data_IF_093181381719
#
_entry.id   IF_093181381719
#
_cell.length_a   1.000
_cell.length_b   1.000
_cell.length_c   1.000
_cell.angle_alpha   90.00
_cell.angle_beta   90.00
_cell.angle_gamma   90.00
#
_symmetry.space_group_name_H-M   'P 1'
#
loop_
_entity.id
_entity.type
_entity.pdbx_description
1 polymer ?
#
# COMPACT_ATOMS: atom_id res chain seq x y z
N UNK A 1 -3.23 -17.38 12.64
CA UNK A 1 -4.57 -16.80 12.99
C UNK A 1 -5.03 -17.60 11.23
N UNK A 2 -5.56 -18.13 11.87
CA UNK A 2 -6.27 -19.04 10.53
C UNK A 2 -7.65 -17.77 10.48
N UNK A 3 -8.04 -17.76 9.06
CA UNK A 3 -8.59 -16.46 7.94
C UNK A 3 -9.86 -17.33 7.24
N UNK A 4 -10.77 -16.72 7.76
CA UNK A 4 -12.04 -16.70 7.01
C UNK A 4 -12.02 -16.22 5.45
N UNK A 5 -12.08 -16.68 4.49
CA UNK A 5 -12.21 -16.11 3.24
C UNK A 5 -14.11 -15.73 3.05
N UNK A 6 -14.75 -14.99 3.41
CA UNK A 6 -15.90 -14.73 3.12
C UNK A 6 -16.43 -14.39 1.54
N UNK A 7 -16.00 -13.38 1.15
CA UNK A 7 -16.32 -13.25 -0.09
C UNK A 7 -14.83 -12.95 -1.15
N UNK A 8 -14.90 -12.89 -2.32
CA UNK A 8 -13.94 -12.72 -3.34
C UNK A 8 -14.70 -11.80 -4.52
N UNK A 9 -14.57 -10.29 -4.83
CA UNK A 9 -15.13 -9.91 -5.79
C UNK A 9 -13.97 -9.45 -6.87
N UNK A 10 -14.16 -9.98 -8.29
CA UNK A 10 -13.65 -9.68 -9.36
C UNK A 10 -13.71 -8.09 -9.88
N UNK A 11 -12.46 -7.40 -9.90
CA UNK A 11 -13.12 -5.88 -10.62
C UNK A 11 -12.87 -6.24 -11.73
N UNK A 12 -14.32 -5.53 -12.57
CA UNK A 12 -14.84 -5.63 -13.55
C UNK A 12 -14.52 -3.87 -14.46
N UNK A 13 -13.68 -4.14 -15.85
CA UNK A 13 -13.51 -2.41 -16.17
C UNK A 13 -12.02 -2.10 -15.29
N UNK A 14 -10.89 -1.36 -15.97
CA UNK A 14 -9.85 -1.05 -15.66
C UNK A 14 -8.59 -1.35 -16.56
N UNK A 15 -8.49 -1.53 -18.11
CA UNK A 15 -7.67 -1.42 -19.18
C UNK A 15 -6.50 -0.42 -18.60
N UNK A 16 -5.71 -1.04 -17.77
CA UNK A 16 -4.33 -0.18 -17.71
C UNK A 16 -3.28 -1.39 -18.36
N UNK A 17 -2.41 -1.05 -18.72
CA UNK A 17 -1.12 -1.96 -19.78
C UNK A 17 -0.67 -2.67 -19.30
N UNK A 18 0.36 -3.46 -19.56
CA UNK A 18 0.94 -4.49 -18.98
C UNK A 18 1.15 -5.00 -17.32
N UNK A 19 1.44 -3.54 -16.69
CA UNK A 19 2.14 -3.94 -15.29
C UNK A 19 1.60 -3.04 -14.33
N UNK A 20 0.59 -2.97 -13.27
CA UNK A 20 -0.19 -2.50 -12.77
C UNK A 20 0.35 -2.94 -10.95
N UNK A 21 0.03 -1.78 -10.29
CA UNK A 21 -0.15 -2.51 -8.71
C UNK A 21 -0.37 -1.54 -8.06
N UNK A 22 -1.48 -2.43 -6.97
CA UNK A 22 -2.43 -1.15 -6.56
C UNK A 22 -1.96 -0.81 -4.71
N UNK A 23 -1.85 0.46 -4.66
CA UNK A 23 -1.03 1.22 -3.51
C UNK A 23 -2.21 1.49 -2.17
N UNK A 24 -3.34 1.38 -2.28
CA UNK A 24 -4.05 1.88 -1.32
C UNK A 24 -5.58 1.25 -1.58
N UNK A 25 -6.40 1.14 -0.40
CA UNK A 25 -7.45 1.00 -0.30
C UNK A 25 -8.13 1.21 0.74
N UNK A 26 -9.60 2.37 0.12
CA UNK A 26 -10.54 2.66 1.37
C UNK A 26 -11.99 2.52 1.02
N UNK A 27 -12.41 2.22 2.39
CA UNK A 27 -14.17 1.74 2.11
C UNK A 27 -14.81 3.41 2.15
N UNK A 28 -16.06 3.74 1.86
CA UNK A 28 -16.65 4.69 1.59
C UNK A 28 -18.22 4.48 1.27
N UNK A 29 -18.97 4.67 2.30
CA UNK A 29 -20.35 4.75 1.79
C UNK A 29 -20.54 3.33 0.81
N UNK A 30 -21.20 3.45 -0.28
CA UNK A 30 -21.67 2.06 -1.04
C UNK A 30 -20.74 1.57 -1.66
N UNK A 31 -19.48 1.92 -1.79
CA UNK A 31 -18.40 2.39 -2.77
C UNK A 31 -16.96 1.49 -2.21
N UNK A 32 -16.01 1.42 -2.62
CA UNK A 32 -14.36 1.38 -2.21
C UNK A 32 -13.36 1.95 -3.24
N UNK A 33 -12.34 2.41 -2.70
CA UNK A 33 -11.41 3.42 -3.73
C UNK A 33 -10.03 2.31 -3.89
N UNK A 34 -9.71 2.35 -5.06
CA UNK A 34 -7.92 2.04 -5.01
C UNK A 34 -7.27 2.87 -5.74
N UNK A 35 -5.78 2.90 -4.99
CA UNK A 35 -5.03 3.83 -6.06
C UNK A 35 -4.40 2.87 -6.87
N UNK A 36 -4.06 3.07 -8.14
CA UNK A 36 -2.95 1.73 -8.96
C UNK A 36 -1.97 2.84 -9.62
N UNK A 37 -0.83 1.85 -9.98
CA UNK A 37 -0.12 2.55 -10.89
C UNK A 37 -0.18 2.22 -12.15
N UNK A 38 0.37 2.79 -13.48
CA UNK A 38 0.39 1.77 -14.72
C UNK A 38 1.91 2.38 -15.15
N UNK A 39 2.81 1.20 -14.62
CA UNK A 39 4.14 1.59 -14.83
C UNK A 39 4.13 1.03 -16.62
N UNK A 40 4.49 2.23 -17.55
CA UNK A 40 4.51 2.26 -19.04
C UNK A 40 6.36 2.29 -19.41
N UNK A 41 6.84 2.83 -18.26
CA UNK A 41 8.86 2.88 -18.57
C UNK A 41 9.06 2.95 -17.33
N UNK A 42 9.68 2.09 -16.50
CA UNK A 42 10.01 2.26 -15.25
C UNK A 42 11.77 3.02 -15.40
N UNK A 43 12.36 2.79 -16.24
CA UNK A 43 13.39 3.23 -16.53
C UNK A 43 13.76 4.48 -17.28
N UNK A 44 12.57 5.07 -18.28
CA UNK A 44 12.47 6.64 -18.42
C UNK A 44 11.90 7.18 -17.45
N UNK A 45 11.30 6.07 -16.24
CA UNK A 45 10.27 7.05 -15.14
C UNK A 45 8.66 7.42 -15.98
N UNK A 46 8.54 6.99 -16.75
CA UNK A 46 6.65 7.29 -17.38
C UNK A 46 6.02 6.06 -16.68
N UNK A 47 5.12 6.87 -15.82
CA UNK A 47 4.01 5.72 -15.93
C UNK A 47 2.81 6.89 -15.25
N UNK A 48 1.08 6.04 -15.28
CA UNK A 48 0.47 6.83 -14.88
C UNK A 48 -0.27 6.44 -13.15
N UNK A 49 -0.40 7.39 -12.38
CA UNK A 49 -1.05 6.92 -11.41
C UNK A 49 -2.60 7.43 -11.39
N UNK A 50 -3.54 6.46 -10.84
CA UNK A 50 -4.91 6.68 -10.57
C UNK A 50 -5.73 6.42 -9.80
N UNK A 51 -6.71 7.21 -9.22
CA UNK A 51 -7.34 6.37 -8.03
C UNK A 51 -8.84 6.21 -9.08
N UNK A 52 -9.11 5.03 -8.59
CA UNK A 52 -10.49 4.05 -9.33
C UNK A 52 -11.77 4.22 -8.26
N UNK A 53 -12.64 4.64 -8.50
CA UNK A 53 -13.81 3.87 -7.88
C UNK A 53 -14.53 2.98 -7.90
N UNK A 54 -15.07 1.83 -7.37
CA UNK A 54 -15.97 0.48 -7.61
C UNK A 54 -16.70 0.35 -6.69
N UNK A 55 -17.98 -0.18 -7.29
CA UNK A 55 -19.04 -0.52 -6.30
C UNK A 55 -18.64 -1.68 -5.63
N UNK A 56 -19.17 -2.56 -4.73
CA UNK A 56 -19.24 -3.41 -3.90
C UNK A 56 -19.60 -5.04 -4.88
N UNK A 57 -20.32 -4.40 -6.55
CA UNK A 57 -20.17 -5.93 -7.22
C UNK A 57 -19.02 -6.21 -8.18
N UNK A 58 -17.85 -4.99 -7.95
CA UNK A 58 -17.04 -5.16 -8.53
C UNK A 58 -16.78 -4.00 -10.25
N UNK A 59 -17.64 -3.15 -10.30
CA UNK A 59 -18.19 -2.54 -11.21
C UNK A 59 -17.49 -1.05 -10.95
N UNK A 60 -16.26 -0.75 -12.25
CA UNK A 60 -15.68 0.48 -11.79
C UNK A 60 -16.93 1.77 -12.05
N UNK A 61 -16.81 2.31 -11.10
CA UNK A 61 -17.79 3.38 -11.48
C UNK A 61 -16.97 4.60 -11.68
N UNK A 62 -16.08 5.38 -11.29
CA UNK A 62 -15.26 6.14 -11.96
C UNK A 62 -13.91 6.48 -11.89
N UNK A 63 -12.91 6.87 -12.65
CA UNK A 63 -11.26 6.99 -12.54
C UNK A 63 -11.26 8.34 -12.43
N UNK A 64 -9.79 8.75 -12.07
CA UNK A 64 -9.42 10.09 -11.76
C UNK A 64 -8.09 9.75 -12.13
N UNK A 65 -6.88 10.27 -13.05
CA UNK A 65 -5.70 10.08 -12.87
C UNK A 65 -5.10 11.90 -12.30
N UNK A 66 -3.96 10.94 -11.08
CA UNK A 66 -3.26 12.12 -10.28
C UNK A 66 -1.50 12.12 -10.77
N UNK A 67 -1.42 11.35 -11.24
CA UNK A 67 0.31 11.38 -11.76
C UNK A 67 0.74 11.02 -13.41
N UNK A 68 1.86 11.43 -13.76
CA UNK A 68 2.22 10.59 -14.98
C UNK A 68 1.75 11.71 -16.15
N UNK A 69 1.40 13.00 -15.83
CA UNK A 69 1.36 13.88 -16.73
C UNK A 69 2.08 14.75 -17.33
N UNK A 70 2.32 15.36 -18.46
CA UNK A 70 3.13 15.83 -19.28
C UNK A 70 4.15 16.62 -17.94
N UNK A 71 4.13 17.01 -16.95
CA UNK A 71 5.18 18.21 -16.53
C UNK A 71 5.13 17.46 -14.89
N UNK A 72 4.82 16.05 -14.78
CA UNK A 72 5.07 15.76 -13.33
C UNK A 72 5.60 14.41 -13.21
N UNK A 73 6.95 14.39 -13.18
CA UNK A 73 7.97 13.05 -13.12
C UNK A 73 6.83 11.97 -12.11
N UNK A 74 6.41 12.20 -10.92
CA UNK A 74 5.35 11.45 -10.52
C UNK A 74 4.32 10.51 -10.85
N UNK A 75 4.34 9.39 -10.25
CA UNK A 75 2.87 8.27 -11.05
C UNK A 75 2.88 7.46 -9.71
N UNK A 76 3.52 7.04 -8.77
CA UNK A 76 3.24 6.23 -8.04
C UNK A 76 2.95 6.57 -6.88
N UNK A 77 1.07 6.29 -7.13
CA UNK A 77 0.22 5.85 -5.79
C UNK A 77 0.32 5.11 -4.72
N UNK A 78 0.22 5.62 -3.80
CA UNK A 78 0.65 4.70 -2.68
C UNK A 78 -0.71 4.68 -2.17
N UNK A 79 -0.49 3.90 -0.84
CA UNK A 79 -1.52 3.87 0.35
C UNK A 79 -2.32 5.20 0.75
N UNK A 80 -3.72 4.85 1.12
CA UNK A 80 -4.49 6.35 0.93
C UNK A 80 -5.49 5.93 1.95
N UNK A 81 -5.70 7.19 2.23
CA UNK A 81 -6.96 7.34 4.27
C UNK A 81 -8.09 8.25 3.83
N UNK A 82 -8.81 8.51 4.34
CA UNK A 82 -10.56 9.46 4.23
C UNK A 82 -11.29 9.59 5.62
N UNK A 83 -11.47 11.24 5.91
CA UNK A 83 -11.93 11.72 6.85
C UNK A 83 -13.26 11.34 6.52
N UNK A 84 -14.12 10.96 5.26
CA UNK A 84 -15.29 10.82 4.67
C UNK A 84 -15.52 11.78 3.77
N UNK A 85 -14.84 13.07 3.71
CA UNK A 85 -14.93 14.00 3.11
C UNK A 85 -14.39 14.33 1.90
N UNK A 86 -12.89 13.75 2.29
CA UNK A 86 -11.49 13.65 1.07
C UNK A 86 -11.27 12.27 1.44
N UNK A 87 -10.73 11.97 0.12
CA UNK A 87 -9.64 11.21 -0.02
C UNK A 87 -8.31 11.51 0.26
N UNK A 88 -6.98 11.20 0.60
CA UNK A 88 -5.70 11.70 1.20
C UNK A 88 -4.87 10.85 0.48
N UNK A 89 -4.13 11.03 -0.68
CA UNK A 89 -3.62 10.22 -1.43
C UNK A 89 -1.81 10.78 -1.55
N UNK A 90 -0.93 9.84 -1.49
CA UNK A 90 0.46 9.93 -1.43
C UNK A 90 0.32 9.71 -3.01
N UNK A 91 1.18 10.93 -3.84
CA UNK A 91 2.39 10.03 -5.45
C UNK A 91 3.70 10.32 -5.12
N UNK A 92 4.42 9.83 -5.27
CA UNK A 92 5.87 10.10 -5.52
C UNK A 92 6.45 9.56 -6.88
N UNK A 93 7.44 10.05 -7.40
CA UNK A 93 8.22 9.60 -8.56
C UNK A 93 8.24 8.20 -7.92
N UNK A 94 8.68 7.41 -8.92
CA UNK A 94 8.54 5.75 -8.88
C UNK A 94 9.87 5.08 -8.84
N UNK A 95 10.83 5.96 -7.85
CA UNK A 95 12.39 5.09 -7.64
C UNK A 95 12.59 4.75 -6.35
N UNK A 96 13.56 4.12 -6.28
CA UNK A 96 13.92 3.83 -5.23
C UNK A 96 15.36 4.77 -4.92
N UNK A 97 15.90 5.13 -4.01
CA UNK A 97 16.97 5.78 -3.63
C UNK A 97 18.25 5.28 -4.45
N UNK A 98 18.43 4.45 -4.74
CA UNK A 98 19.76 3.78 -5.98
C UNK A 98 19.36 3.87 -7.26
N UNK A 99 18.20 3.93 -7.59
CA UNK A 99 17.51 3.94 -9.22
C UNK A 99 17.66 5.64 -9.59
N UNK A 100 17.93 6.29 -9.08
CA UNK A 100 17.79 7.81 -9.23
C UNK A 100 19.43 7.93 -10.14
N UNK A 101 20.23 7.54 -10.11
CA UNK A 101 21.60 7.23 -11.11
C UNK A 101 21.15 7.01 -12.16
N UNK A 102 20.25 6.00 -12.81
CA UNK A 102 19.73 6.14 -13.97
C UNK A 102 18.26 6.23 -14.58
N UNK A 103 18.08 7.60 -13.92
CA UNK A 103 16.59 8.16 -14.51
C UNK A 103 17.03 9.83 -14.39
N UNK A 104 16.81 10.30 -15.93
CA UNK A 104 17.26 11.52 -15.93
C UNK A 104 15.93 12.42 -15.52
N UNK A 105 16.61 13.30 -14.31
CA UNK A 105 15.99 14.63 -13.79
C UNK A 105 15.43 13.97 -12.17
N UNK A 106 15.91 13.08 -12.20
CA UNK A 106 15.77 12.15 -10.55
C UNK A 106 16.28 13.14 -9.70
N UNK A 107 15.52 13.44 -8.55
CA UNK A 107 16.45 14.25 -7.64
C UNK A 107 15.94 13.34 -6.01
N UNK A 108 17.05 13.28 -5.35
CA UNK A 108 17.50 12.75 -4.10
C UNK A 108 16.75 13.48 -3.16
N UNK A 109 16.21 12.83 -2.04
CA UNK A 109 15.70 11.28 -1.63
C UNK A 109 13.77 11.63 -2.78
N UNK A 110 13.81 11.80 -3.95
CA UNK A 110 12.15 11.63 -4.45
C UNK A 110 11.40 13.02 -3.84
N UNK A 111 10.40 13.51 -4.50
CA UNK A 111 9.53 14.02 -4.00
C UNK A 111 8.34 13.14 -3.91
N UNK A 112 7.23 13.44 -3.04
CA UNK A 112 5.68 12.99 -3.02
C UNK A 112 5.24 14.32 -2.95
N UNK A 113 3.79 14.36 -3.87
CA UNK A 113 2.99 15.31 -3.73
C UNK A 113 1.51 14.47 -3.07
N UNK A 114 0.99 15.46 -2.01
CA UNK A 114 0.20 14.78 -1.30
C UNK A 114 -1.01 15.47 -1.76
N UNK A 115 -2.19 14.80 -2.02
CA UNK A 115 -3.39 15.92 -2.79
C UNK A 115 -4.60 14.99 -2.14
N UNK A 116 -5.05 16.04 -1.81
CA UNK A 116 -6.95 15.79 -1.68
C UNK A 116 -7.75 15.50 -2.99
N UNK A 117 -8.44 14.61 -2.93
CA UNK A 117 -9.14 13.84 -3.57
C UNK A 117 -10.84 14.10 -2.95
N UNK A 118 -12.02 14.29 -4.09
CA UNK A 118 -13.14 14.25 -3.75
C UNK A 118 -13.71 12.85 -3.80
N UNK A 119 -14.62 12.22 -3.05
CA UNK A 119 -15.15 11.00 -3.33
C UNK A 119 -15.57 10.97 -4.79
N UNK A 120 -16.51 11.99 -5.64
CA UNK A 120 -16.71 11.60 -6.82
C UNK A 120 -15.71 11.90 -7.67
N UNK A 121 -14.61 11.89 -7.42
CA UNK A 121 -13.10 11.88 -7.74
C UNK A 121 -13.26 13.35 -8.88
N UNK A 122 -13.81 14.27 -8.76
CA UNK A 122 -14.18 15.47 -9.70
C UNK A 122 -13.16 16.91 -9.80
N UNK A 123 -12.32 16.48 -8.36
CA UNK A 123 -11.40 17.88 -7.84
C UNK A 123 -10.19 16.87 -6.97
N UNK A 124 -9.13 16.99 -7.92
CA UNK A 124 -7.83 17.21 -7.22
C UNK A 124 -6.90 18.03 -6.96
N UNK A 125 -6.63 18.30 -5.43
CA UNK A 125 -6.34 19.05 -4.95
C UNK A 125 -4.56 19.13 -4.34
N UNK A 126 -3.87 19.49 -4.68
CA UNK A 126 -2.50 19.81 -4.40
C UNK A 126 -2.56 19.63 -2.52
N UNK A 127 -2.04 19.42 -1.43
CA UNK A 127 -2.31 19.68 -0.32
C UNK A 127 -0.99 20.30 0.18
N UNK A 128 0.29 19.60 0.16
CA UNK A 128 1.83 19.58 -0.02
C UNK A 128 2.40 18.94 -0.53
N UNK A 129 3.68 19.17 -0.47
CA UNK A 129 4.83 18.26 -0.69
C UNK A 129 5.75 17.62 0.05
N UNK A 130 5.90 16.55 0.28
CA UNK A 130 7.52 15.76 1.31
C UNK A 130 8.09 15.58 0.08
N UNK A 131 9.58 15.93 0.81
CA UNK A 131 11.08 15.63 0.61
C UNK A 131 11.35 14.06 0.46
N UNK A 132 10.62 12.68 0.06
CA UNK A 132 11.14 11.64 0.42
C UNK A 132 9.85 11.03 -0.39
N UNK A 133 10.26 9.76 -1.17
CA UNK A 133 9.10 8.50 -1.68
C UNK A 133 8.08 8.36 -0.33
N UNK A 134 6.88 9.02 -0.33
CA UNK A 134 5.83 8.35 0.76
C UNK A 134 5.14 7.50 -0.55
N UNK A 135 4.87 6.08 0.17
CA UNK A 135 4.53 5.21 -0.06
C UNK A 135 2.85 4.79 0.60
N UNK A 136 2.66 5.40 1.46
CA UNK A 136 1.39 5.63 1.88
C UNK A 136 0.99 6.60 3.23
N UNK A 137 -0.44 6.64 3.69
CA UNK A 137 -0.98 7.68 4.54
C UNK A 137 -1.92 7.20 5.50
N UNK A 138 -1.77 7.71 6.32
CA UNK A 138 -2.75 7.17 7.63
C UNK A 138 -3.57 8.53 8.34
N UNK A 139 -4.14 8.80 8.55
CA UNK A 139 -4.94 9.63 9.47
C UNK A 139 -5.07 9.37 10.80
N UNK A 140 -4.24 10.33 11.68
CA UNK A 140 -4.16 9.72 13.12
C UNK A 140 -5.60 9.89 13.55
N UNK A 141 -5.96 8.77 14.57
CA UNK A 141 -7.23 7.96 15.28
C UNK A 141 -7.20 9.13 16.21
N UNK A 142 -6.11 9.50 16.42
CA UNK A 142 -6.28 10.79 17.91
C UNK A 142 -6.83 12.33 17.94
N UNK A 143 -6.07 12.83 16.51
CA UNK A 143 -6.10 13.96 16.17
C UNK A 143 -6.36 14.31 14.30
N UNK A 144 -7.21 14.59 14.04
CA UNK A 144 -7.93 14.99 13.05
C UNK A 144 -6.71 15.67 11.74
N UNK A 145 -6.45 16.92 12.46
CA UNK A 145 -5.09 17.83 12.23
C UNK A 145 -4.15 17.02 12.05
N UNK A 146 -3.71 15.78 12.01
CA UNK A 146 -2.18 14.85 11.71
C UNK A 146 -2.46 13.77 10.88
N UNK A 147 -1.31 13.93 9.58
CA UNK A 147 -1.86 12.75 8.99
C UNK A 147 -0.18 12.05 9.20
N UNK A 148 -0.37 10.55 9.28
CA UNK A 148 0.99 10.01 9.20
C UNK A 148 1.37 9.51 7.76
N UNK A 149 2.52 9.25 7.53
CA UNK A 149 3.16 8.75 6.28
C UNK A 149 4.30 7.75 6.03
N UNK A 150 4.66 6.39 5.49
CA UNK A 150 5.58 5.54 5.45
C UNK A 150 6.40 5.89 4.26
N UNK A 151 7.70 5.54 4.51
CA UNK A 151 8.25 5.83 2.92
C UNK A 151 8.00 4.47 2.33
N UNK A 152 8.95 4.93 0.85
CA UNK A 152 9.30 3.09 0.26
C UNK A 152 9.68 2.12 1.50
N UNK A 153 8.88 0.97 0.97
CA UNK A 153 8.98 -0.19 2.13
C UNK A 153 8.68 -0.14 3.37
N UNK A 154 8.42 1.22 4.07
CA UNK A 154 8.07 1.79 5.04
C UNK A 154 9.72 1.58 6.00
N UNK A 155 10.65 2.35 5.66
CA UNK A 155 11.59 2.69 6.38
C UNK A 155 11.80 3.72 7.22
N UNK A 156 10.91 4.70 6.93
CA UNK A 156 10.62 5.87 7.98
C UNK A 156 9.33 6.19 8.05
N UNK A 157 8.61 6.31 9.44
CA UNK A 157 7.40 7.43 9.58
C UNK A 157 7.62 8.84 9.38
N UNK A 158 6.63 9.40 8.63
CA UNK A 158 6.50 10.78 8.87
C UNK A 158 5.23 11.18 9.52
N UNK A 159 5.05 12.24 10.34
CA UNK A 159 4.16 12.67 10.84
C UNK A 159 4.13 14.31 10.62
N UNK A 160 2.97 15.02 9.72
CA UNK A 160 2.46 16.57 9.56
C UNK A 160 1.27 16.56 10.05
N UNK A 161 1.68 18.27 10.31
CA UNK A 161 -0.09 18.73 10.73
C UNK A 161 -0.58 18.68 8.83
N UNK A 162 -2.02 18.94 9.31
CA UNK A 162 -2.98 19.64 8.10
C UNK A 162 -3.82 20.65 8.67
N UNK A 163 -4.09 21.44 7.30
CA UNK A 163 -3.86 21.37 6.20
C UNK A 163 -2.18 21.94 5.51
N UNK A 164 -1.38 22.32 6.76
CA UNK A 164 -0.45 23.03 5.96
C UNK A 164 0.77 22.00 5.37
N UNK A 165 0.67 20.53 6.00
CA UNK A 165 1.80 19.58 5.31
C UNK A 165 3.24 19.88 6.30
N UNK A 166 3.31 20.87 8.11
CA UNK A 166 4.34 21.10 8.15
C UNK A 166 4.89 20.05 9.21
N UNK A 167 5.83 19.21 9.13
CA UNK A 167 6.76 18.49 9.77
C UNK A 167 6.52 18.50 11.14
N UNK A 168 5.76 17.48 12.20
CA UNK A 168 5.96 17.15 13.52
C UNK A 168 7.06 16.31 13.90
N UNK A 169 7.32 15.29 13.22
CA UNK A 169 8.55 14.10 13.38
C UNK A 169 8.66 13.42 11.92
N UNK A 170 9.78 12.59 12.71
CA UNK A 170 10.16 11.62 11.75
C UNK A 170 10.86 10.17 12.51
N UNK A 171 10.41 9.07 12.39
CA UNK A 171 11.20 8.20 13.02
C UNK A 171 11.35 6.85 12.21
N UNK A 172 12.14 6.47 12.27
CA UNK A 172 12.94 5.33 11.58
C UNK A 172 12.02 3.74 11.73
N UNK A 173 11.74 2.71 11.15
CA UNK A 173 10.58 1.79 11.25
C UNK A 173 11.79 1.02 11.80
N UNK A 174 11.48 1.17 12.93
CA UNK A 174 12.23 -0.53 14.27
C UNK A 174 12.00 -1.70 13.10
N UNK A 175 11.11 -2.05 12.68
CA UNK A 175 10.39 -2.92 11.82
C UNK A 175 11.48 -3.52 10.61
N UNK A 176 12.41 -4.82 10.96
CA UNK A 176 12.57 -5.39 9.61
C UNK A 176 11.84 -6.17 8.63
N UNK A 177 10.63 -6.65 9.49
CA UNK A 177 10.09 -8.39 8.83
C UNK A 177 9.07 -7.72 7.61
N UNK A 178 8.37 -6.37 7.85
CA UNK A 178 7.22 -6.14 6.99
C UNK A 178 7.82 -5.31 6.36
N UNK A 179 7.36 -4.90 4.71
CA UNK A 179 7.67 -3.46 4.37
C UNK A 179 5.83 -2.94 4.01
N UNK A 180 5.30 -2.32 5.01
CA UNK A 180 4.28 -1.69 5.00
C UNK A 180 3.61 -1.11 3.48
N UNK A 181 2.57 -1.73 2.86
CA UNK A 181 1.85 -0.93 1.69
C UNK A 181 0.70 0.40 2.13
N UNK A 182 -0.10 -0.57 3.07
CA UNK A 182 -0.78 0.32 3.60
C UNK A 182 -1.53 -0.38 4.75
N UNK A 183 -1.92 1.25 5.87
CA UNK A 183 -1.96 1.28 6.98
C UNK A 183 -3.63 2.22 7.72
N UNK A 184 -3.84 1.87 8.53
CA UNK A 184 -5.46 2.53 8.62
C UNK A 184 -5.12 2.53 10.10
N UNK A 185 -5.46 3.56 10.78
CA UNK A 185 -5.87 4.19 12.27
C UNK A 185 -7.25 3.05 12.71
N UNK A 186 -6.77 2.84 14.12
CA UNK A 186 -8.20 2.24 14.41
C UNK A 186 -8.63 3.37 15.09
N UNK A 187 -10.27 3.43 15.68
CA UNK A 187 -10.88 4.30 15.64
C UNK A 187 -10.31 5.03 17.35
N UNK A 188 -9.71 4.08 18.33
CA UNK A 188 -9.35 4.66 19.41
C UNK A 188 -8.16 4.48 19.56
N UNK A 189 -7.11 5.60 19.25
CA UNK A 189 -6.01 6.28 19.66
C UNK A 189 -4.88 5.82 18.77
N UNK A 190 -3.44 6.06 18.77
CA UNK A 190 -2.36 6.24 18.34
C UNK A 190 -1.52 5.02 17.52
N UNK A 191 -2.75 4.13 17.15
CA UNK A 191 -1.63 2.91 16.67
C UNK A 191 -2.44 2.61 15.49
N UNK A 192 -1.49 2.05 14.27
CA UNK A 192 -2.32 1.91 13.08
C UNK A 192 -1.96 0.61 12.70
N UNK A 193 -2.87 -0.02 12.17
CA UNK A 193 -2.94 -1.46 11.35
C UNK A 193 -2.80 -1.60 9.85
N UNK A 194 -1.08 -2.09 9.84
CA UNK A 194 -0.47 -1.94 8.96
C UNK A 194 -0.68 -3.41 8.26
N UNK A 195 -0.58 -3.23 6.66
CA UNK A 195 -0.17 -4.71 6.34
C UNK A 195 1.11 -4.08 5.05
N UNK A 196 1.47 -5.63 5.06
CA UNK A 196 2.89 -5.35 4.07
C UNK A 196 3.64 -6.92 3.55
N UNK A 197 4.08 -7.10 2.49
CA UNK A 197 5.14 -8.17 2.57
C UNK A 197 6.78 -7.89 2.70
N UNK A 198 7.70 -8.32 2.75
CA UNK A 198 9.03 -8.59 2.11
C UNK A 198 9.49 -9.66 1.39
N UNK A 199 10.02 -9.30 0.39
CA UNK A 199 10.77 -10.35 -0.74
C UNK A 199 12.56 -10.63 0.30
N UNK A 200 12.53 -11.87 0.60
CA UNK A 200 14.11 -12.06 0.94
C UNK A 200 14.55 -12.89 -0.38
N UNK A 201 15.36 -12.27 -0.65
CA UNK A 201 16.28 -13.17 -1.86
C UNK A 201 17.56 -13.57 -1.11
N UNK A 202 17.85 -15.05 -1.58
CA UNK A 202 19.29 -15.74 -1.33
C UNK A 202 19.89 -16.20 -2.35
N UNK A 203 21.14 -15.53 -2.79
CA UNK A 203 21.86 -15.89 -3.75
C UNK A 203 23.03 -17.53 -3.39
N UNK A 204 22.81 -18.07 -3.96
CA UNK A 204 23.50 -19.36 -3.61
C UNK A 204 24.92 -18.69 -3.90
N UNK A 205 25.73 -18.92 -3.10
CA UNK A 205 27.13 -18.89 -3.27
C UNK A 205 27.92 -19.65 -3.89
N UNK A 206 28.58 -19.58 -5.03
CA UNK A 206 29.22 -20.23 -5.52
C UNK A 206 30.19 -21.63 -5.26
N UNK A 207 30.12 -21.89 -3.72
CA UNK A 207 31.28 -22.61 -3.42
C UNK A 207 30.12 -23.71 -3.00
N UNK A 208 28.90 -23.98 -3.38
CA UNK A 208 28.07 -25.46 -3.32
C UNK A 208 27.95 -25.70 -1.92
N UNK A 209 28.31 -24.57 -0.68
CA UNK A 209 28.02 -25.42 0.57
C UNK A 209 26.42 -25.07 0.47
N UNK A 210 25.77 -26.03 0.04
CA UNK A 210 24.13 -26.27 0.79
C UNK A 210 23.93 -26.83 2.56
N UNK A 211 23.77 -25.97 3.75
CA UNK A 211 23.27 -26.37 4.76
C UNK A 211 22.00 -27.36 4.42
N UNK A 212 21.35 -28.54 5.00
CA UNK A 212 20.73 -29.31 4.82
C UNK A 212 19.55 -28.64 5.52
N UNK A 213 18.42 -28.09 4.72
CA UNK A 213 17.13 -28.05 5.20
C UNK A 213 16.21 -27.85 4.02
N UNK A 214 15.09 -28.49 4.02
CA UNK A 214 14.04 -28.56 2.91
C UNK A 214 13.40 -27.04 3.38
N UNK A 215 13.79 -25.81 2.18
CA UNK A 215 13.19 -24.78 2.40
C UNK A 215 12.47 -25.12 0.81
N UNK A 216 10.82 -25.61 0.68
CA UNK A 216 10.36 -25.33 -0.16
C UNK A 216 10.09 -24.08 -1.04
N UNK A 217 10.82 -23.65 -1.88
CA UNK A 217 11.45 -22.54 -2.06
C UNK A 217 10.85 -22.27 -3.88
N UNK A 218 10.16 -21.75 -4.55
CA UNK A 218 9.89 -21.78 -5.78
C UNK A 218 11.27 -21.20 -6.60
N UNK A 219 12.05 -22.01 -6.61
CA UNK A 219 13.46 -21.70 -7.25
C UNK A 219 12.93 -21.59 -8.62
N UNK A 220 13.79 -19.61 -8.82
CA UNK A 220 13.68 -20.41 -10.40
C UNK A 220 14.54 -20.63 -11.12
N UNK A 221 14.92 -20.54 -12.18
CA UNK A 221 15.90 -21.20 -13.18
C UNK A 221 17.07 -20.94 -13.38
N UNK A 222 17.20 -19.77 -12.58
CA UNK A 222 18.34 -19.47 -12.25
C UNK A 222 19.49 -19.74 -10.86
N UNK A 223 18.38 -20.67 -10.30
CA UNK A 223 19.22 -21.33 -8.71
C UNK A 223 19.11 -20.18 -7.52
N UNK A 224 18.18 -18.87 -7.72
CA UNK A 224 17.88 -17.81 -6.73
C UNK A 224 16.82 -18.68 -5.77
N UNK A 225 17.15 -18.58 -4.31
CA UNK A 225 15.91 -18.78 -3.45
C UNK A 225 15.17 -17.46 -3.20
N UNK A 226 14.03 -17.65 -3.21
CA UNK A 226 13.50 -16.23 -3.19
C UNK A 226 12.01 -16.68 -2.12
N UNK A 227 12.38 -15.70 -1.04
CA UNK A 227 10.74 -16.10 0.01
C UNK A 227 10.30 -15.07 -0.08
N UNK A 228 8.96 -14.78 0.18
CA UNK A 228 7.82 -13.90 0.49
C UNK A 228 7.29 -13.85 1.98
N UNK A 229 7.57 -12.90 2.89
CA UNK A 229 7.06 -13.08 4.36
C UNK A 229 6.12 -11.63 3.98
N UNK A 230 4.36 -12.34 4.12
CA UNK A 230 3.40 -11.10 4.51
C UNK A 230 2.90 -11.08 5.94
N UNK A 231 2.63 -9.97 6.54
CA UNK A 231 2.11 -10.10 7.70
C UNK A 231 1.17 -8.60 7.64
N UNK A 232 0.55 -8.90 8.96
CA UNK A 232 -0.13 -7.65 9.58
C UNK A 232 0.60 -7.21 10.98
N UNK A 233 0.64 -5.97 11.65
CA UNK A 233 1.49 -5.45 12.27
C UNK A 233 0.29 -4.03 13.25
N UNK A 234 0.47 -4.50 14.35
CA UNK A 234 -0.48 -3.18 15.08
C UNK A 234 1.29 -2.24 15.24
N UNK A 235 1.36 -0.69 14.61
CA UNK A 235 2.58 0.06 14.56
C UNK A 235 2.06 1.30 15.40
N UNK A 236 2.86 1.92 16.03
CA UNK A 236 2.94 3.13 16.41
C UNK A 236 3.90 4.49 15.55
N UNK A 237 3.09 4.56 14.85
CA UNK A 237 4.41 5.49 14.14
C UNK A 237 4.62 6.64 14.59
N UNK A 238 4.69 7.23 15.95
CA UNK A 238 5.41 8.27 16.76
C UNK A 238 6.80 7.68 17.16
N UNK A 239 6.97 6.26 17.81
CA UNK A 239 7.83 5.85 18.33
C UNK A 239 8.48 4.78 16.64
N UNK A 240 7.77 4.35 15.84
CA UNK A 240 8.19 3.64 14.98
C UNK A 240 8.01 2.02 14.79
N UNK A 241 7.28 1.86 16.91
CA UNK A 241 7.67 0.12 17.07
C UNK A 241 6.44 -0.34 16.77
N UNK A 242 6.68 -1.52 15.88
CA UNK A 242 5.70 -2.54 16.24
C UNK A 242 5.09 -3.45 17.56
N UNK A 243 4.44 -3.22 17.45
CA UNK A 243 3.63 -3.24 18.94
C UNK A 243 3.49 -4.69 18.96
N UNK A 244 2.44 -5.54 17.42
CA UNK A 244 2.50 -6.71 17.61
C UNK A 244 2.40 -6.88 16.17
N UNK A 245 2.99 -8.03 15.74
CA UNK A 245 3.17 -8.81 14.46
C UNK A 245 2.21 -9.97 14.65
N UNK A 246 1.71 -10.27 13.28
CA UNK A 246 1.17 -11.49 12.97
C UNK A 246 1.70 -11.66 11.65
N UNK A 247 2.44 -12.70 11.58
CA UNK A 247 2.60 -13.71 10.48
C UNK A 247 1.48 -14.03 9.53
N UNK A 248 1.27 -13.82 7.96
CA UNK A 248 -0.01 -14.32 7.11
C UNK A 248 0.65 -15.00 6.30
N UNK A 249 1.28 -16.41 6.70
CA UNK A 249 1.56 -17.27 5.87
C UNK A 249 0.98 -17.85 4.75
N UNK A 250 1.48 -16.85 3.41
CA UNK A 250 0.72 -17.81 2.26
C UNK A 250 -0.74 -17.89 1.91
N UNK A 251 -1.74 -17.24 2.48
CA UNK A 251 -3.06 -17.18 1.19
C UNK A 251 -2.89 -16.33 0.19
N UNK A 252 -2.65 -17.23 -0.28
CA UNK A 252 -2.65 -17.26 -2.00
C UNK A 252 -4.23 -16.85 -2.46
N UNK A 253 -4.45 -15.69 -2.93
CA UNK A 253 -4.95 -15.39 -3.90
C UNK A 253 -5.23 -16.33 -4.79
N UNK A 254 -6.39 -16.20 -5.83
CA UNK A 254 -7.10 -17.28 -7.27
C UNK A 254 -5.42 -16.74 -8.10
N UNK A 255 -5.05 -15.59 -7.85
CA UNK A 255 -3.94 -15.59 -9.07
C UNK A 255 -2.22 -15.77 -8.29
N UNK A 256 -2.78 -16.60 -7.12
CA UNK A 256 -1.34 -16.97 -6.51
C UNK A 256 -0.92 -15.21 -5.95
N UNK A 257 -0.90 -14.25 -5.45
CA UNK A 257 -0.89 -13.76 -4.96
C UNK A 257 -0.74 -13.36 -3.43
N UNK A 258 0.20 -13.29 -2.43
CA UNK A 258 -0.27 -13.47 -1.05
C UNK A 258 -0.72 -12.12 -0.59
N UNK A 259 -1.70 -12.52 0.02
CA UNK A 259 -2.66 -11.99 0.48
C UNK A 259 -2.71 -10.15 1.08
N UNK A 260 -1.63 -10.33 1.52
CA UNK A 260 -0.94 -8.53 2.41
C UNK A 260 -0.38 -8.43 1.47
N UNK A 261 0.25 -8.44 -0.07
CA UNK A 261 0.93 -7.79 -1.12
C UNK A 261 0.91 -6.53 -1.30
N UNK A 262 -0.84 -6.22 -1.30
CA UNK A 262 -1.39 -4.77 -1.86
C UNK A 262 -2.30 -4.74 -1.12
N UNK A 263 -3.47 -3.43 -0.86
CA UNK A 263 -3.56 -2.66 0.14
C UNK A 263 -4.86 -3.38 0.98
N UNK A 264 -4.56 -2.75 1.68
CA UNK A 264 -5.63 -3.58 3.08
C UNK A 264 -6.34 -2.12 3.52
N UNK A 265 -7.96 -2.35 3.76
CA UNK A 265 -8.67 -1.68 4.59
C UNK A 265 -9.07 -2.91 5.52
N UNK A 266 -9.51 -1.84 7.08
CA UNK A 266 -10.04 -2.80 8.58
C UNK A 266 -10.92 -1.63 8.70
N UNK A 267 -12.02 -2.53 8.75
CA UNK A 267 -13.21 -1.83 9.87
C UNK A 267 -13.96 -2.34 10.85
N UNK A 268 -14.11 -2.61 11.79
CA UNK A 268 -14.84 -2.71 13.00
C UNK A 268 -16.32 -3.71 12.86
N UNK A 269 -16.84 -2.84 11.61
CA UNK A 269 -18.22 -3.62 11.30
C UNK A 269 -18.18 -3.45 9.79
N UNK A 270 -18.53 -4.12 8.98
CA UNK A 270 -18.67 -4.32 6.98
C UNK A 270 -20.26 -5.17 6.73
N UNK A 271 -21.00 -4.75 6.11
CA UNK A 271 -22.32 -5.14 5.37
C UNK A 271 -23.26 -5.34 6.27
N UNK A 272 -23.48 -4.25 7.57
CA UNK A 272 -24.44 -4.73 8.43
C UNK A 272 -23.76 -5.69 9.68
N UNK A 273 -22.55 -6.47 9.40
CA UNK A 273 -21.76 -7.74 10.37
C UNK A 273 -20.76 -6.73 11.27
N UNK A 274 -21.23 -6.76 12.81
CA UNK A 274 -20.17 -6.68 13.70
C UNK A 274 -18.58 -7.07 13.84
N UNK A 275 -17.69 -6.71 14.35
CA UNK A 275 -16.08 -7.47 14.12
C UNK A 275 -15.56 -6.94 12.95
N UNK A 276 -14.25 -7.15 13.69
CA UNK A 276 -12.99 -6.88 12.83
C UNK A 276 -13.11 -7.28 11.94
N UNK A 277 -13.21 -7.04 10.47
CA UNK A 277 -13.09 -7.25 8.51
C UNK A 277 -11.78 -6.62 8.33
N UNK A 278 -11.56 -7.56 7.66
CA UNK A 278 -10.38 -6.95 6.10
C UNK A 278 -11.00 -7.07 5.44
N UNK A 279 -10.38 -6.19 4.12
CA UNK A 279 -10.74 -6.34 2.91
C UNK A 279 -9.16 -5.42 2.30
N UNK A 280 -9.11 -6.83 1.35
CA UNK A 280 -7.73 -6.77 0.78
C UNK A 280 -7.55 -6.56 -1.19
N UNK A 281 -6.75 -5.80 -1.59
CA UNK A 281 -6.77 -5.86 -3.17
C UNK A 281 -5.43 -6.41 -3.61
N UNK A 282 -5.06 -7.86 -3.43
CA UNK A 282 -3.84 -8.26 -3.70
C UNK A 282 -3.55 -8.14 -5.09
N UNK A 283 -4.46 -8.63 -6.18
CA UNK A 283 -4.20 -9.30 -7.37
C UNK A 283 -4.44 -8.00 -8.39
N UNK A 284 -3.73 -7.05 -7.54
CA UNK A 284 -3.60 -5.75 -8.36
C UNK A 284 -5.08 -5.30 -9.39
N UNK A 285 -5.38 -5.02 -10.47
CA UNK A 285 -6.66 -3.95 -10.72
C UNK A 285 -7.28 -4.85 -12.03
N UNK A 286 -6.60 -6.36 -12.12
CA UNK A 286 -7.38 -7.25 -12.63
C UNK A 286 -7.71 -8.67 -12.15
N UNK A 287 -7.02 -9.14 -10.95
CA UNK A 287 -7.77 -10.26 -9.89
C UNK A 287 -9.32 -10.22 -9.12
N UNK A 288 -8.67 -9.22 -7.24
CA UNK A 288 -9.83 -9.35 -6.85
C UNK A 288 -9.62 -8.43 -5.72
N UNK A 289 -10.83 -8.00 -4.99
CA UNK A 289 -10.88 -7.97 -3.89
C UNK A 289 -11.16 -8.71 -2.97
N UNK A 290 -10.94 -9.14 -1.82
CA UNK A 290 -11.07 -10.37 -0.72
C UNK A 290 -11.32 -9.56 0.56
N UNK A 291 -12.43 -9.99 0.77
CA UNK A 291 -13.01 -9.95 2.20
C UNK A 291 -12.64 -11.39 3.15
N UNK A 292 -12.17 -10.98 4.39
CA UNK A 292 -11.55 -11.89 5.11
C UNK A 292 -11.98 -11.25 6.92
N UNK A 293 -12.21 -12.68 8.08
CA UNK A 293 -12.32 -12.42 9.03
C UNK A 293 -11.38 -13.47 9.83
N UNK A 294 -10.66 -12.42 10.69
CA UNK A 294 -10.28 -13.89 11.60
C UNK A 294 -11.60 -14.83 12.33
N UNK A 295 -10.78 -15.85 12.25
CA UNK A 295 -11.27 -17.00 13.25
C UNK A 295 -11.42 -16.80 14.58
N UNK A 296 -12.17 -16.86 14.91
CA UNK A 296 -12.37 -16.87 16.51
C UNK A 296 -11.97 -18.61 16.70
N UNK A 297 -11.68 -18.64 18.17
CA UNK A 297 -11.41 -19.94 18.62
C UNK A 297 -12.52 -20.97 18.76
#
# INVERSE_FOLDING_TARGET
MLVKLLISLTLLGGAFGQKNSTGGLVVLNDSFYLTTVNVINRANGTGEGYVLRYSFNGTLLDRVQIGGRAQLPAYHAGGLDTDGTYLYVPLAEYHSGAACGAVPNCTLPGTSYIYLVTPDLKEVKLLFTAPDHVGGLTLSGCDTNVIDGNTWGSRTFYRWSLPDGKLLGKVKNQNYMFEYQDCKALTSCSVQVCSGIKNFQYQRRRDGLVGDQTVSVVGNSTGNIAFQSGGLALVDPVTGIAITQVPVPAILTPLGNGLTINPMWVTNSFNGTTGFRFLFAPDDVKGSVVVVKPRTP
#
